data_IF_333504106784
#
_entry.id   IF_333504106784
#
_cell.length_a   1.000
_cell.length_b   1.000
_cell.length_c   1.000
_cell.angle_alpha   90.00
_cell.angle_beta   90.00
_cell.angle_gamma   90.00
#
_symmetry.space_group_name_H-M   'P 1'
#
loop_
_entity.id
_entity.type
_entity.pdbx_description
1 polymer ?
#
# COMPACT_ATOMS: atom_id res chain seq x y z
N UNK A 1 12.37 -10.66 36.92
CA UNK A 1 12.95 -10.69 36.02
C UNK A 1 11.73 -10.10 34.78
N UNK A 2 10.68 -10.92 34.65
CA UNK A 2 9.61 -11.06 33.92
C UNK A 2 8.81 -9.82 33.81
N UNK A 3 8.85 -9.25 35.03
CA UNK A 3 7.40 -7.61 34.70
C UNK A 3 8.70 -6.83 34.67
N UNK A 4 10.10 -6.76 34.58
CA UNK A 4 10.94 -5.84 33.64
C UNK A 4 11.32 -6.05 31.85
N UNK A 5 11.36 -7.35 31.55
CA UNK A 5 10.78 -7.84 30.11
C UNK A 5 9.60 -7.69 29.72
N UNK A 6 8.24 -7.05 30.15
CA UNK A 6 7.33 -7.18 29.78
C UNK A 6 6.75 -5.70 29.54
N UNK A 7 7.84 -4.74 30.35
CA UNK A 7 7.92 -3.46 30.38
C UNK A 7 8.70 -2.72 29.29
N UNK A 8 9.80 -3.38 29.02
CA UNK A 8 10.63 -3.09 28.17
C UNK A 8 10.14 -3.49 26.65
N UNK A 9 9.11 -4.47 26.36
CA UNK A 9 8.22 -4.76 24.94
C UNK A 9 7.62 -3.90 24.62
N UNK A 10 6.83 -3.71 25.84
CA UNK A 10 5.22 -2.14 26.41
C UNK A 10 6.11 -1.38 25.37
N UNK A 11 7.33 -0.95 26.04
CA UNK A 11 7.94 1.00 25.86
C UNK A 11 8.08 0.05 23.98
N UNK A 12 8.87 -0.55 23.22
CA UNK A 12 9.33 -1.22 22.08
C UNK A 12 8.55 -0.99 21.41
N UNK A 13 7.16 -1.89 21.66
CA UNK A 13 5.61 -1.67 20.60
C UNK A 13 4.84 -0.49 20.87
N UNK A 14 5.03 0.45 21.84
CA UNK A 14 4.43 1.61 21.87
C UNK A 14 5.53 2.09 20.74
N UNK A 15 6.25 2.44 20.87
CA UNK A 15 7.32 3.37 19.94
C UNK A 15 7.35 3.11 18.65
N UNK A 16 6.93 1.62 17.95
CA UNK A 16 6.88 0.85 16.73
C UNK A 16 5.44 1.99 16.24
N UNK A 17 4.45 1.39 17.22
CA UNK A 17 3.61 2.40 16.41
C UNK A 17 3.47 3.62 16.28
N UNK A 18 4.32 4.36 17.29
CA UNK A 18 3.68 6.04 17.22
C UNK A 18 4.91 6.21 15.87
N UNK A 19 5.97 5.52 15.84
CA UNK A 19 6.51 6.03 14.47
C UNK A 19 6.30 5.36 13.41
N UNK A 20 5.48 4.55 12.96
CA UNK A 20 5.33 3.82 12.16
C UNK A 20 3.81 4.01 11.52
N UNK A 21 3.34 3.67 12.24
CA UNK A 21 1.33 3.67 12.05
C UNK A 21 0.89 5.04 11.03
N UNK A 22 1.07 6.40 11.92
CA UNK A 22 0.92 7.02 11.08
C UNK A 22 1.62 7.15 9.67
N UNK A 23 2.55 7.02 9.21
CA UNK A 23 3.09 6.60 7.43
C UNK A 23 1.86 6.00 7.14
N UNK A 24 2.31 4.85 7.46
CA UNK A 24 1.23 3.82 6.81
C UNK A 24 0.06 4.27 6.54
N UNK A 25 -0.86 4.53 7.28
CA UNK A 25 -2.18 5.34 7.37
C UNK A 25 -2.43 6.56 6.58
N UNK A 26 -1.14 7.62 6.38
CA UNK A 26 -0.99 8.65 5.17
C UNK A 26 -1.07 7.61 3.89
N UNK A 27 0.21 6.41 3.77
CA UNK A 27 0.11 6.19 2.68
C UNK A 27 -0.74 5.56 2.17
N UNK A 28 -1.44 4.77 2.67
CA UNK A 28 -3.03 3.97 2.54
C UNK A 28 -4.33 4.75 2.21
N UNK A 29 -4.07 6.27 2.66
CA UNK A 29 -5.21 7.44 2.52
C UNK A 29 -4.68 7.84 1.08
N UNK A 30 -3.32 8.12 0.48
CA UNK A 30 -3.47 8.64 -0.75
C UNK A 30 -3.29 7.31 -1.34
N UNK A 31 -2.74 5.99 -1.31
CA UNK A 31 -3.68 4.93 -1.99
C UNK A 31 -5.20 4.79 -2.64
N UNK A 32 -6.15 4.91 -1.13
CA UNK A 32 -7.52 4.84 -1.35
C UNK A 32 -7.81 6.07 -1.94
N UNK A 33 -7.36 7.23 -2.17
CA UNK A 33 -7.63 8.70 -2.99
C UNK A 33 -7.49 8.01 -4.09
N UNK A 34 -6.47 7.65 -4.64
CA UNK A 34 -6.07 6.95 -5.89
C UNK A 34 -6.85 5.79 -6.87
N UNK A 35 -7.26 5.33 -6.00
CA UNK A 35 -8.19 4.28 -6.74
C UNK A 35 -9.72 4.80 -6.95
N UNK A 36 -10.20 5.81 -5.61
CA UNK A 36 -11.21 6.27 -6.31
C UNK A 36 -11.33 7.49 -7.10
N UNK A 37 -10.71 8.30 -7.32
CA UNK A 37 -10.25 9.08 -8.22
C UNK A 37 -11.22 9.64 -9.44
N UNK A 38 -10.87 7.76 -9.92
CA UNK A 38 -11.19 7.65 -11.66
C UNK A 38 -12.90 7.97 -11.49
N UNK A 39 -13.55 7.79 -10.26
CA UNK A 39 -15.02 7.66 -10.26
C UNK A 39 -15.16 9.51 -10.53
N UNK A 40 -14.61 10.37 -9.77
CA UNK A 40 -14.76 12.09 -9.97
C UNK A 40 -14.45 12.21 -11.10
N UNK A 41 -13.72 12.05 -12.32
CA UNK A 41 -12.87 12.45 -13.61
C UNK A 41 -14.09 11.67 -14.59
N UNK A 42 -14.67 11.17 -14.77
CA UNK A 42 -15.48 9.62 -15.77
C UNK A 42 -15.94 10.81 -16.93
N UNK A 43 -16.99 11.82 -16.02
CA UNK A 43 -18.36 12.49 -16.73
C UNK A 43 -17.06 13.75 -17.58
N UNK A 44 -15.70 13.78 -17.34
CA UNK A 44 -15.13 14.82 -17.36
C UNK A 44 -14.20 14.33 -18.80
N UNK A 45 -13.57 12.64 -18.65
CA UNK A 45 -12.99 11.89 -19.76
C UNK A 45 -14.06 11.41 -20.71
N UNK A 46 -15.06 11.60 -20.87
CA UNK A 46 -16.23 11.36 -21.41
C UNK A 46 -16.67 11.97 -22.47
N UNK A 47 -16.63 13.32 -21.57
CA UNK A 47 -16.78 14.94 -22.64
C UNK A 47 -15.32 15.25 -23.63
N UNK A 48 -14.42 15.01 -23.07
CA UNK A 48 -13.20 15.48 -23.40
C UNK A 48 -12.46 14.59 -24.11
N UNK A 49 -11.91 13.18 -24.20
CA UNK A 49 -11.75 12.03 -24.44
C UNK A 49 -13.07 10.69 -25.21
N UNK A 50 -14.13 11.38 -24.95
CA UNK A 50 -15.27 10.45 -25.60
C UNK A 50 -14.94 9.09 -25.14
N UNK A 51 -14.29 9.11 -23.58
CA UNK A 51 -14.45 7.21 -22.93
C UNK A 51 -15.85 7.22 -22.46
N UNK A 52 -16.58 6.53 -23.25
CA UNK A 52 -17.74 6.05 -22.66
C UNK A 52 -17.95 4.91 -21.46
N UNK A 53 -18.74 4.69 -20.89
CA UNK A 53 -19.12 4.30 -19.82
C UNK A 53 -18.62 2.64 -19.57
N UNK A 54 -18.68 1.68 -21.13
CA UNK A 54 -18.32 1.04 -21.21
C UNK A 54 -16.62 0.81 -21.44
N UNK A 55 -15.96 1.72 -21.92
CA UNK A 55 -14.65 1.92 -21.92
C UNK A 55 -13.97 2.24 -20.53
N UNK A 56 -14.80 3.12 -19.85
CA UNK A 56 -14.22 2.83 -18.35
C UNK A 56 -14.53 1.80 -17.61
N UNK A 57 -15.46 0.94 -17.70
CA UNK A 57 -16.08 0.19 -17.00
C UNK A 57 -14.91 -1.19 -17.09
N UNK A 58 -13.97 -0.86 -18.74
CA UNK A 58 -12.99 -2.20 -19.01
C UNK A 58 -11.72 -1.53 -18.59
N UNK A 59 -11.47 -0.16 -17.94
CA UNK A 59 -10.24 0.82 -17.80
C UNK A 59 -10.21 0.32 -16.30
N UNK A 60 -11.17 0.42 -15.30
CA UNK A 60 -11.13 0.22 -14.11
C UNK A 60 -11.06 -1.11 -14.42
N UNK A 61 -11.36 -2.81 -14.88
CA UNK A 61 -11.22 -3.90 -14.80
C UNK A 61 -9.94 -4.12 -15.16
N UNK A 62 -9.33 -3.62 -15.96
CA UNK A 62 -8.06 -3.74 -16.23
C UNK A 62 -7.10 -3.08 -15.09
N UNK A 63 -7.08 -2.83 -14.01
CA UNK A 63 -6.67 -2.16 -13.10
C UNK A 63 -6.27 -3.45 -11.94
N UNK A 64 -7.72 -4.01 -11.59
CA UNK A 64 -7.83 -5.30 -11.24
C UNK A 64 -7.20 -6.14 -11.25
N UNK A 65 -7.20 -6.66 -12.87
CA UNK A 65 -6.30 -7.60 -13.19
C UNK A 65 -4.94 -7.56 -13.36
N UNK A 66 -4.15 -6.23 -13.87
CA UNK A 66 -3.10 -5.95 -13.35
C UNK A 66 -2.23 -6.01 -12.06
N UNK A 67 -3.03 -5.70 -10.77
CA UNK A 67 -3.15 -5.61 -9.63
C UNK A 67 -3.07 -7.10 -9.24
N UNK A 68 -4.14 -8.25 -9.42
CA UNK A 68 -4.82 -9.10 -9.11
C UNK A 68 -2.87 -10.23 -9.62
N UNK A 69 -2.72 -10.01 -10.72
CA UNK A 69 -1.44 -10.60 -11.54
C UNK A 69 0.04 -10.80 -10.99
N UNK A 70 0.37 -9.36 -10.50
CA UNK A 70 1.03 -9.10 -9.75
C UNK A 70 1.45 -8.85 -8.53
N UNK A 71 0.14 -9.31 -7.32
CA UNK A 71 0.25 -9.41 -6.30
C UNK A 71 1.44 -10.19 -5.75
N UNK A 72 1.36 -11.27 -5.87
CA UNK A 72 2.14 -12.46 -5.64
C UNK A 72 3.60 -12.38 -6.13
N UNK A 73 3.77 -12.21 -6.95
CA UNK A 73 4.95 -11.69 -7.65
C UNK A 73 5.79 -10.62 -6.99
N UNK A 74 5.10 -9.52 -6.68
CA UNK A 74 5.35 -8.79 -6.01
C UNK A 74 5.84 -8.52 -4.19
N UNK A 75 5.00 -9.09 -3.88
CA UNK A 75 5.01 -10.18 -2.61
C UNK A 75 6.41 -10.63 -2.37
N UNK A 76 6.65 -11.97 -2.89
CA UNK A 76 8.08 -12.44 -2.89
C UNK A 76 9.06 -11.59 -3.46
N UNK A 77 9.06 -10.79 -4.21
CA UNK A 77 10.18 -9.36 -4.21
C UNK A 77 10.41 -8.85 -3.19
N UNK A 78 9.31 -8.04 -2.14
CA UNK A 78 9.39 -7.68 -0.74
C UNK A 78 9.92 -8.41 -0.02
N UNK A 79 9.80 -9.35 -0.03
CA UNK A 79 10.65 -10.24 1.12
C UNK A 79 11.96 -10.92 1.03
N UNK A 80 12.43 -10.58 -0.38
CA UNK A 80 14.26 -10.73 -1.04
C UNK A 80 14.35 -9.18 -0.73
N UNK A 81 14.36 -8.43 -1.18
CA UNK A 81 14.78 -6.87 -1.24
C UNK A 81 14.64 -6.20 0.43
N UNK A 82 13.54 -6.42 1.00
CA UNK A 82 13.14 -6.03 1.82
C UNK A 82 12.42 -4.81 1.98
N UNK A 83 11.00 -4.71 3.06
CA UNK A 83 10.28 -3.42 2.88
C UNK A 83 10.35 -2.15 2.60
N UNK A 84 11.51 -1.87 3.17
CA UNK A 84 11.76 -0.37 3.03
C UNK A 84 12.14 0.12 1.40
N UNK A 85 12.97 -0.73 0.63
CA UNK A 85 13.17 -0.69 -0.36
C UNK A 85 12.05 -0.60 -1.56
N UNK A 86 11.14 -2.57 -0.86
CA UNK A 86 10.10 -2.22 -2.29
C UNK A 86 8.97 -1.78 -2.01
N UNK A 87 8.59 -0.91 -0.89
CA UNK A 87 7.35 -0.28 -0.53
C UNK A 87 7.86 1.01 -1.59
N UNK A 88 9.05 1.63 -0.61
CA UNK A 88 9.40 3.03 -1.52
C UNK A 88 9.29 3.26 -3.22
N UNK A 89 9.83 1.89 -3.75
CA UNK A 89 9.42 1.48 -5.29
C UNK A 89 8.19 1.39 -5.76
N UNK A 90 7.22 0.91 -4.77
CA UNK A 90 6.24 0.85 -5.09
C UNK A 90 5.22 2.35 -5.15
N UNK A 91 5.41 3.00 -4.36
CA UNK A 91 4.83 4.14 -4.38
C UNK A 91 5.28 5.05 -5.45
N UNK A 92 6.77 5.06 -5.80
CA UNK A 92 7.56 5.91 -6.77
C UNK A 92 6.59 5.58 -7.98
N UNK A 93 6.51 4.02 -8.71
CA UNK A 93 5.96 3.71 -9.84
C UNK A 93 4.80 3.68 -9.66
N UNK A 94 4.20 3.63 -8.72
CA UNK A 94 2.24 3.93 -8.79
C UNK A 94 2.17 5.60 -9.46
N UNK A 95 2.57 6.31 -7.80
CA UNK A 95 2.63 7.89 -8.17
C UNK A 95 2.97 8.51 -9.75
N UNK A 96 4.04 8.07 -10.59
CA UNK A 96 4.85 8.09 -11.91
C UNK A 96 3.42 7.72 -12.73
N UNK A 97 3.02 6.52 -12.70
CA UNK A 97 2.20 6.05 -13.62
C UNK A 97 0.61 7.31 -13.45
N UNK A 98 0.65 7.16 -11.95
CA UNK A 98 -1.28 8.46 -11.62
C UNK A 98 -0.72 9.53 -12.32
N UNK A 99 0.62 10.23 -12.21
CA UNK A 99 1.01 11.37 -12.57
C UNK A 99 0.51 11.48 -14.39
N UNK A 100 1.13 10.44 -15.06
CA UNK A 100 1.05 9.90 -16.63
C UNK A 100 -0.60 10.17 -16.60
N UNK A 101 -1.54 9.78 -15.73
CA UNK A 101 -2.95 9.57 -16.53
C UNK A 101 -3.07 11.21 -16.56
N UNK A 102 -2.76 11.87 -16.49
CA UNK A 102 -2.98 13.44 -16.57
C UNK A 102 -2.51 13.60 -18.17
N UNK A 103 -1.96 12.69 -19.14
CA UNK A 103 -1.92 13.07 -20.29
C UNK A 103 -2.47 12.11 -20.98
N UNK A 104 -3.41 11.09 -21.03
CA UNK A 104 -4.27 10.45 -21.32
C UNK A 104 -4.67 11.34 -22.89
N UNK A 105 -4.70 10.48 -23.93
CA UNK A 105 -5.62 11.57 -24.85
C UNK A 105 -6.05 10.57 -25.70
N UNK A 106 -6.78 8.98 -25.37
CA UNK A 106 -7.46 7.99 -25.89
C UNK A 106 -7.66 7.31 -25.14
N UNK A 107 -8.71 6.42 -25.15
CA UNK A 107 -9.15 5.19 -25.05
C UNK A 107 -7.86 3.99 -24.48
N UNK A 108 -7.49 4.03 -25.88
CA UNK A 108 -5.83 2.68 -25.39
C UNK A 108 -4.87 3.46 -24.49
N UNK A 109 -4.74 4.69 -24.38
CA UNK A 109 -3.82 5.15 -23.28
C UNK A 109 -4.45 4.77 -22.19
N UNK A 110 -5.39 4.89 -21.94
CA UNK A 110 -6.11 5.02 -20.58
C UNK A 110 -5.57 3.48 -20.35
N UNK A 111 -6.46 2.75 -20.99
CA UNK A 111 -6.45 1.14 -20.93
C UNK A 111 -5.08 0.78 -20.03
N UNK A 112 -3.98 1.01 -21.35
CA UNK A 112 -2.18 0.54 -20.61
C UNK A 112 -2.10 1.38 -19.45
N UNK A 113 -2.59 2.49 -19.07
CA UNK A 113 -2.14 3.58 -17.59
C UNK A 113 -2.97 2.68 -16.52
N UNK A 114 -3.90 2.18 -16.50
CA UNK A 114 -4.63 1.67 -15.87
C UNK A 114 -4.63 0.09 -15.51
N UNK A 115 -3.92 -0.22 -16.50
CA UNK A 115 -3.54 -2.00 -16.13
C UNK A 115 -1.65 -1.77 -15.16
N UNK A 116 -1.00 -0.72 -15.92
CA UNK A 116 0.20 -0.09 -15.21
C UNK A 116 0.22 0.09 -14.10
N UNK A 117 -0.56 0.48 -13.60
CA UNK A 117 -1.32 1.38 -12.48
C UNK A 117 -1.55 -0.19 -11.57
N UNK A 118 -2.23 -0.69 -11.69
CA UNK A 118 -2.57 -1.70 -10.77
C UNK A 118 -1.29 -2.85 -11.18
N UNK A 119 -0.63 -2.62 -11.72
CA UNK A 119 0.85 -3.75 -11.83
C UNK A 119 1.85 -3.19 -10.36
N UNK A 120 1.50 -1.21 -11.07
CA UNK A 120 2.82 -0.50 -9.91
C UNK A 120 2.24 -0.42 -8.39
N UNK A 121 0.98 -0.75 -8.27
CA UNK A 121 0.30 -0.99 -6.69
C UNK A 121 0.27 -2.56 -6.02
N UNK A 122 0.73 -3.15 -6.96
CA UNK A 122 0.33 -4.37 -6.75
C UNK A 122 1.46 -4.96 -5.54
N UNK A 123 0.87 -5.29 -4.22
CA UNK A 123 1.82 -5.39 -3.12
C UNK A 123 1.91 -5.16 -2.12
N UNK A 124 1.45 -3.51 -2.54
CA UNK A 124 1.51 -2.91 -1.47
C UNK A 124 0.42 -2.98 -0.11
N UNK A 125 -0.33 -3.42 -0.11
CA UNK A 125 -1.26 -3.53 0.94
C UNK A 125 -0.74 -4.88 1.56
N UNK A 126 -0.96 -5.76 1.40
CA UNK A 126 0.04 -7.47 1.69
C UNK A 126 1.65 -7.05 2.54
N UNK A 127 2.01 -6.31 1.47
CA UNK A 127 3.25 -5.94 1.93
C UNK A 127 3.59 -4.83 3.35
N UNK A 128 2.54 -3.97 3.69
CA UNK A 128 2.41 -3.47 4.75
C UNK A 128 1.68 -4.73 5.80
N UNK A 129 0.87 -5.98 5.39
CA UNK A 129 0.83 -6.48 6.73
C UNK A 129 2.27 -7.48 6.86
N UNK A 130 2.76 -7.58 5.91
CA UNK A 130 4.20 -8.27 6.22
C UNK A 130 4.78 -7.35 7.04
N UNK A 131 5.10 -5.80 6.47
CA UNK A 131 6.18 -5.06 7.52
C UNK A 131 5.18 -5.64 8.88
N UNK A 132 4.27 -5.68 8.95
CA UNK A 132 3.79 -5.53 10.53
C UNK A 132 3.95 -6.92 11.30
N UNK A 133 4.12 -7.83 10.02
CA UNK A 133 4.18 -8.97 10.84
C UNK A 133 5.68 -8.96 11.63
N UNK A 134 6.77 -8.33 11.05
CA UNK A 134 8.31 -8.28 11.13
C UNK A 134 8.30 -6.97 12.72
N UNK A 135 7.46 -6.46 12.49
CA UNK A 135 7.18 -5.01 13.37
C UNK A 135 6.75 -5.39 14.57
N UNK A 136 5.50 -6.06 15.08
CA UNK A 136 4.63 -6.36 16.02
C UNK A 136 4.17 -7.51 16.34
N UNK A 137 4.38 -7.49 17.77
CA UNK A 137 3.36 -9.11 18.28
C UNK A 137 2.07 -9.44 18.37
N UNK A 138 1.71 -10.60 17.74
CA UNK A 138 -0.01 -10.69 17.18
C UNK A 138 -1.21 -10.32 17.28
N UNK A 139 -1.19 -9.95 19.37
CA UNK A 139 -2.48 -9.18 19.38
C UNK A 139 -2.20 -7.51 18.68
N UNK A 140 -0.99 -7.12 18.88
CA UNK A 140 -0.84 -5.56 18.69
C UNK A 140 -0.81 -5.00 17.49
N UNK A 141 -0.54 -6.28 16.06
CA UNK A 141 -0.50 -6.12 15.18
C UNK A 141 -2.14 -6.26 14.32
N UNK A 142 -2.93 -6.71 15.36
CA UNK A 142 -3.64 -6.76 15.03
C UNK A 142 -4.85 -5.58 15.27
N UNK A 143 -4.31 -4.94 16.12
CA UNK A 143 -4.89 -3.46 16.58
C UNK A 143 -3.82 -2.61 15.48
N UNK A 144 -2.78 -2.72 14.54
CA UNK A 144 -1.80 -2.12 13.58
C UNK A 144 -2.96 -2.29 12.49
N UNK A 145 -3.34 -3.05 12.14
CA UNK A 145 -3.90 -3.11 10.98
C UNK A 145 -5.62 -2.40 11.01
N UNK A 146 -6.29 -2.72 12.34
CA UNK A 146 -7.07 -2.21 11.72
C UNK A 146 -7.30 -0.50 11.48
N UNK A 147 -6.14 0.14 12.69
CA UNK A 147 -5.67 1.76 12.35
C UNK A 147 -5.51 1.66 11.08
N UNK A 148 -4.92 0.88 10.71
CA UNK A 148 -4.56 0.79 9.08
C UNK A 148 -5.19 1.44 7.75
N UNK A 149 -6.03 0.09 8.49
CA UNK A 149 -7.53 -0.27 7.17
C UNK A 149 -8.68 1.41 7.87
N UNK A 150 -8.59 1.97 8.87
CA UNK A 150 -9.26 3.03 9.52
C UNK A 150 -8.93 4.16 8.48
N UNK A 151 -8.07 4.34 7.92
CA UNK A 151 -7.78 5.38 6.94
C UNK A 151 -8.55 5.05 5.71
N UNK A 152 -8.81 4.07 5.39
CA UNK A 152 -9.94 4.13 4.41
C UNK A 152 -11.50 4.85 4.38
N UNK A 153 -11.77 5.13 5.74
CA UNK A 153 -12.79 6.17 5.91
C UNK A 153 -12.28 7.81 5.86
N UNK A 154 -11.28 7.55 6.24
CA UNK A 154 -10.82 9.18 6.60
C UNK A 154 -10.40 9.42 4.86
N UNK A 155 -9.78 8.64 4.27
CA UNK A 155 -9.77 8.81 2.80
C UNK A 155 -11.30 9.17 2.14
N UNK A 156 -12.13 8.29 2.35
CA UNK A 156 -13.62 8.65 1.34
C UNK A 156 -13.87 9.99 2.14
N UNK A 157 -13.84 10.43 3.56
CA UNK A 157 -14.05 11.47 3.96
C UNK A 157 -13.39 13.00 3.08
N UNK A 158 -12.26 12.70 2.83
CA UNK A 158 -11.60 13.96 2.31
C UNK A 158 -11.98 14.14 0.62
N UNK A 159 -11.76 12.30 -0.22
CA UNK A 159 -11.36 12.33 -1.78
C UNK A 159 -12.43 13.10 -2.26
N UNK A 160 -14.40 13.39 -1.45
CA UNK A 160 -14.82 14.26 -2.34
C UNK A 160 -14.87 15.71 -2.67
N UNK A 161 -14.25 16.37 -1.27
CA UNK A 161 -13.74 17.73 -1.31
C UNK A 161 -12.75 18.40 -2.38
N UNK A 162 -11.48 17.39 -1.93
CA UNK A 162 -10.33 17.35 -2.45
C UNK A 162 -10.27 17.28 -4.23
N UNK A 163 -11.34 16.09 -4.33
CA UNK A 163 -11.55 16.48 -6.17
C UNK A 163 -12.41 17.31 -6.08
N UNK A 164 -13.22 17.81 -5.84
CA UNK A 164 -14.11 18.99 -6.09
C UNK A 164 -13.24 20.60 -5.99
N UNK A 165 -11.62 20.55 -5.35
CA UNK A 165 -11.48 21.84 -5.12
C UNK A 165 -10.16 21.49 -6.48
N UNK A 166 -9.85 19.97 -6.75
CA UNK A 166 -8.27 20.23 -8.05
C UNK A 166 -9.34 19.77 -9.32
N UNK A 167 -10.41 19.39 -9.56
CA UNK A 167 -11.06 19.85 -10.82
C UNK A 167 -11.50 21.02 -11.11
N UNK A 168 -10.95 22.47 -10.16
CA UNK A 168 -11.48 23.38 -10.49
C UNK A 168 -10.09 24.02 -10.84
N UNK A 169 -9.10 23.26 -10.92
CA UNK A 169 -7.64 23.87 -10.83
C UNK A 169 -7.60 24.00 -12.84
N UNK A 170 -7.24 24.88 -13.26
CA UNK A 170 -7.04 25.16 -14.74
C UNK A 170 -5.78 26.25 -15.26
N UNK A 171 -5.08 25.66 -15.75
CA UNK A 171 -3.68 26.40 -16.15
C UNK A 171 -2.67 25.72 -17.10
N UNK A 172 -1.90 26.14 -17.59
CA UNK A 172 -0.64 25.37 -18.19
C UNK A 172 -0.91 24.49 -19.22
N UNK A 173 -2.34 24.87 -20.07
CA UNK A 173 -3.08 23.92 -20.98
C UNK A 173 -3.99 22.52 -20.64
N UNK A 174 -3.79 22.63 -19.22
CA UNK A 174 -4.24 21.13 -18.93
C UNK A 174 -5.71 21.67 -17.68
N UNK A 175 -7.02 20.56 -18.03
CA UNK A 175 -7.75 20.26 -17.42
C UNK A 175 -7.95 19.74 -16.13
N UNK A 176 -9.54 20.29 -15.54
CA UNK A 176 -8.88 20.19 -13.89
C UNK A 176 -8.43 18.57 -13.75
N UNK A 177 -9.28 18.09 -14.41
CA UNK A 177 -9.30 16.50 -14.12
C UNK A 177 -7.94 15.61 -14.68
N UNK A 178 -6.97 16.29 -15.54
CA UNK A 178 -5.23 16.35 -15.35
C UNK A 178 -4.75 16.81 -14.31
N UNK A 179 -4.85 17.90 -13.53
CA UNK A 179 -4.19 18.72 -12.73
C UNK A 179 -4.43 17.26 -11.22
N UNK A 180 -5.93 17.37 -11.29
CA UNK A 180 -6.09 16.20 -10.23
C UNK A 180 -5.23 14.75 -10.40
N UNK A 181 -5.01 14.16 -10.95
CA UNK A 181 -4.24 13.22 -11.65
C UNK A 181 -2.77 13.12 -11.51
N UNK A 182 -2.05 14.68 -12.22
CA UNK A 182 -0.84 15.14 -11.85
C UNK A 182 -0.43 15.70 -10.22
N UNK A 183 -1.79 15.96 -9.48
CA UNK A 183 -1.24 16.18 -8.24
C UNK A 183 -1.24 15.41 -7.71
N UNK A 184 -2.12 14.37 -7.29
CA UNK A 184 -2.29 13.19 -6.30
C UNK A 184 -1.29 12.33 -6.98
N UNK A 185 -1.00 11.80 -8.24
CA UNK A 185 0.18 11.16 -8.24
C UNK A 185 1.86 11.88 -8.06
N UNK A 186 2.02 12.86 -7.84
CA UNK A 186 3.03 13.39 -7.63
C UNK A 186 3.16 13.46 -6.33
N UNK A 187 2.36 13.89 -5.40
CA UNK A 187 2.05 13.77 -3.82
C UNK A 187 2.58 12.41 -3.69
N UNK A 188 1.93 11.31 -4.41
CA UNK A 188 2.78 10.03 -4.36
C UNK A 188 4.26 9.74 -4.15
N UNK A 189 4.85 10.52 -5.43
CA UNK A 189 6.23 10.49 -5.32
C UNK A 189 6.95 10.84 -4.38
N UNK A 190 6.35 12.33 -3.72
CA UNK A 190 6.87 13.14 -2.79
C UNK A 190 6.62 12.15 -1.03
N UNK A 191 5.61 11.39 -1.14
CA UNK A 191 5.88 10.82 -0.32
C UNK A 191 6.94 9.35 -0.45
N UNK A 192 6.80 9.10 -1.21
CA UNK A 192 7.98 8.06 -1.56
C UNK A 192 9.18 8.13 -0.63
N UNK A 193 9.95 9.43 -1.13
CA UNK A 193 10.84 10.34 -0.35
C UNK A 193 10.90 10.09 0.91
N UNK A 194 9.53 10.68 1.81
CA UNK A 194 9.59 10.36 3.00
C UNK A 194 9.57 9.06 3.47
N UNK A 195 9.35 8.15 2.73
CA UNK A 195 9.57 6.79 3.24
C UNK A 195 10.62 5.96 3.38
N UNK A 196 11.42 6.92 2.33
CA UNK A 196 12.57 5.97 2.24
C UNK A 196 13.72 6.44 3.11
N UNK A 197 13.48 7.59 3.94
CA UNK A 197 13.72 8.05 4.76
C UNK A 197 13.59 7.74 6.18
N UNK A 198 12.65 7.76 6.50
CA UNK A 198 11.66 7.00 7.89
C UNK A 198 11.53 5.81 7.74
N UNK A 199 11.20 4.82 6.89
CA UNK A 199 10.92 3.18 7.15
C UNK A 199 12.33 2.76 7.40
N UNK A 200 12.50 1.97 8.38
CA UNK A 200 13.84 1.14 8.67
C UNK A 200 12.96 -0.26 7.90
N UNK A 201 13.72 -1.38 7.27
CA UNK A 201 13.69 -2.65 7.06
C UNK A 201 13.54 -3.69 8.10
N UNK A 202 14.39 -4.04 9.33
CA UNK A 202 14.31 -4.12 10.50
C UNK A 202 14.26 -3.66 11.45
N UNK A 203 14.08 -4.74 13.04
CA UNK A 203 13.69 -3.88 13.90
C UNK A 203 15.86 -3.47 14.37
N UNK A 204 16.36 -4.09 14.45
CA UNK A 204 17.86 -3.90 14.77
C UNK A 204 18.14 -2.93 14.09
N UNK A 205 17.98 -2.50 12.56
CA UNK A 205 18.38 -0.63 12.40
C UNK A 205 17.54 0.10 12.39
N UNK A 206 16.66 0.22 13.53
CA UNK A 206 16.10 1.58 13.85
C UNK A 206 16.72 2.08 15.16
N UNK A 207 17.56 2.52 14.68
CA UNK A 207 18.27 3.85 15.76
C UNK A 207 17.20 4.95 16.66
N UNK A 208 15.84 5.02 16.68
CA UNK A 208 14.84 5.22 17.92
C UNK A 208 14.92 4.25 18.71
N UNK A 209 14.58 2.95 18.43
CA UNK A 209 14.85 1.86 19.63
C UNK A 209 16.15 1.81 20.45
N UNK A 210 15.97 1.30 21.75
CA UNK A 210 17.03 0.99 22.12
C UNK A 210 17.72 -0.45 22.04
N UNK A 211 19.17 -1.03 22.14
CA UNK A 211 19.20 -2.56 21.90
C UNK A 211 18.39 -2.72 23.00
N UNK A 212 17.79 -3.07 23.64
CA UNK A 212 17.02 -4.05 25.55
C UNK A 212 15.49 -4.45 24.25
N UNK A 213 15.45 -3.02 23.57
CA UNK A 213 13.83 -2.88 22.99
C UNK A 213 13.62 -3.30 21.70
N UNK A 214 14.90 -3.41 21.03
CA UNK A 214 14.90 -4.34 19.60
C UNK A 214 15.25 -5.89 19.71
N UNK A 215 15.74 -5.97 20.80
CA UNK A 215 15.89 -7.47 20.93
C UNK A 215 14.48 -8.15 21.81
N UNK A 216 14.30 -7.18 22.76
CA UNK A 216 12.44 -8.06 23.48
C UNK A 216 11.89 -7.92 22.36
N UNK A 217 11.78 -6.82 21.42
CA UNK A 217 11.05 -7.03 20.06
C UNK A 217 11.31 -8.38 19.26
N UNK A 218 12.40 -8.34 18.78
CA UNK A 218 12.43 -9.58 17.58
C UNK A 218 12.42 -10.98 18.57
N UNK A 219 12.77 -10.95 19.62
CA UNK A 219 12.76 -12.49 20.86
C UNK A 219 10.83 -12.67 20.38
N UNK A 220 10.20 -11.60 21.02
CA UNK A 220 8.44 -12.02 20.83
C UNK A 220 8.51 -12.23 19.82
N UNK A 221 8.58 -11.69 18.62
CA UNK A 221 8.23 -11.73 17.00
C UNK A 221 8.84 -13.41 16.81
N UNK A 222 9.58 -13.92 16.76
CA UNK A 222 10.97 -15.28 16.80
C UNK A 222 9.94 -16.50 17.55
N UNK A 223 9.78 -15.98 19.49
CA UNK A 223 9.00 -16.90 19.56
C UNK A 223 7.40 -17.05 19.24
N UNK A 224 6.81 -15.98 18.85
CA UNK A 224 5.65 -16.27 17.98
C UNK A 224 5.62 -16.90 16.87
N UNK A 225 6.51 -17.01 16.16
CA UNK A 225 7.15 -17.74 14.97
C UNK A 225 6.97 -19.11 15.19
N UNK A 226 7.92 -19.63 15.99
CA UNK A 226 8.53 -20.68 16.28
C UNK A 226 6.99 -21.40 17.39
N UNK A 227 6.17 -21.11 17.94
CA UNK A 227 5.61 -21.65 18.06
C UNK A 227 4.10 -21.90 17.14
N UNK A 228 4.32 -21.04 16.41
CA UNK A 228 2.82 -21.06 14.85
C UNK A 228 3.83 -22.29 14.12
N UNK A 229 4.84 -22.43 14.37
CA UNK A 229 5.40 -23.12 12.82
C UNK A 229 5.49 -24.59 13.82
N UNK A 230 5.60 -24.62 15.03
CA UNK A 230 4.98 -26.01 15.75
C UNK A 230 3.51 -26.73 16.00
N UNK A 231 2.65 -25.58 15.64
CA UNK A 231 1.33 -26.04 15.77
C UNK A 231 0.93 -26.04 14.48
N UNK A 232 1.67 -25.93 13.23
CA UNK A 232 1.25 -26.04 11.66
C UNK A 232 2.71 -27.26 11.22
N UNK A 233 2.33 -27.89 11.00
CA UNK A 233 3.82 -28.95 10.92
C UNK A 233 3.73 -29.21 9.31
N UNK A 234 2.78 -28.69 8.93
CA UNK A 234 2.92 -28.97 6.97
C UNK A 234 3.66 -27.68 5.99
N UNK A 235 4.68 -28.05 6.00
CA UNK A 235 5.12 -26.78 4.80
C UNK A 235 4.63 -27.52 3.72
N UNK A 236 3.36 -27.00 3.28
CA UNK A 236 2.51 -26.77 1.78
C UNK A 236 3.46 -26.12 0.52
N UNK A 237 4.00 -27.20 0.04
CA UNK A 237 4.69 -26.74 -1.15
C UNK A 237 3.57 -25.75 -1.91
N UNK A 238 3.87 -24.84 -2.61
CA UNK A 238 3.46 -24.11 -3.47
C UNK A 238 2.37 -24.82 -4.45
N UNK A 239 3.00 -25.69 -5.10
CA UNK A 239 2.46 -27.04 -6.11
C UNK A 239 1.31 -27.82 -5.70
N UNK A 240 1.42 -27.72 -4.08
CA UNK A 240 0.15 -28.44 -3.45
C UNK A 240 -1.03 -27.37 -3.50
N UNK A 241 -0.56 -26.45 -2.74
CA UNK A 241 -1.45 -25.25 -2.93
C UNK A 241 -2.31 -24.68 -4.08
N UNK A 242 -1.94 -24.69 -5.35
CA UNK A 242 -1.93 -24.09 -6.33
C UNK A 242 -3.34 -26.09 -6.83
N UNK A 243 -2.88 -27.11 -6.43
CA UNK A 243 -3.99 -28.14 -6.96
C UNK A 243 -5.15 -28.42 -5.82
N UNK A 244 -4.75 -27.31 -4.15
CA UNK A 244 -6.08 -28.03 -3.89
C UNK A 244 -7.35 -27.04 -3.91
N UNK A 245 -8.64 -28.10 -4.23
CA UNK A 245 -9.54 -27.50 -4.81
C UNK A 245 -10.69 -26.12 -3.82
N UNK A 246 -9.92 -26.32 -2.71
CA UNK A 246 -10.37 -25.12 -1.56
C UNK A 246 -9.59 -23.85 -2.04
N UNK A 247 -8.52 -23.82 -2.26
CA UNK A 247 -7.85 -22.72 -2.79
C UNK A 247 -8.60 -22.04 -3.66
N UNK A 248 -8.72 -23.04 -5.05
CA UNK A 248 -9.17 -22.28 -6.39
C UNK A 248 -10.28 -21.62 -6.28
N UNK A 249 -11.14 -22.36 -5.34
CA UNK A 249 -12.35 -21.67 -5.06
C UNK A 249 -12.58 -20.32 -4.08
N UNK A 250 -11.89 -19.77 -3.55
CA UNK A 250 -11.78 -18.55 -3.12
C UNK A 250 -10.87 -17.62 -3.33
#
# INVERSE_FOLDING_TARGET
MAAGADSVLTSAVSKVKRHVLPLFVIMFIVNYIDRVNIGFVRSHMEHDLGIGAAAYGLGAGLFFIGYALFEVPSNILLQKVGARIWLTRIMLTWGLVAACMAFIQNETHFYILRFLLGVAEAGFFPGVIYYFTRWLPGVERGKAIAIFLSGSAIASLISGPLSGLLLQITGFGLKGWQWMYFIEGMFSVGLCFFVWFWLDSKPHDAKWLTREEQDALVNAIDAEQAAREAATPVKASIGKLLKDGQIILF
#
